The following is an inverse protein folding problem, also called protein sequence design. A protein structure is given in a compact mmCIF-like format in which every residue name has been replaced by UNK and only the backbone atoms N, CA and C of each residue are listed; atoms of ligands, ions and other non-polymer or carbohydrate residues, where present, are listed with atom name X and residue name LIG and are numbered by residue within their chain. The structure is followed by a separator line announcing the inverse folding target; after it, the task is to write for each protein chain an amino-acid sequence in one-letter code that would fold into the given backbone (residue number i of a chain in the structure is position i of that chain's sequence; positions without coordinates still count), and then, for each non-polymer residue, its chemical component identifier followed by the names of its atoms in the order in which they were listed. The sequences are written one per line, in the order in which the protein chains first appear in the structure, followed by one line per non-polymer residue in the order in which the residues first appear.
data_IF_414758300966
#
_entry.id   IF_414758300966
#
_cell.length_a   1.000
_cell.length_b   1.000
_cell.length_c   1.000
_cell.angle_alpha   90.00
_cell.angle_beta   90.00
_cell.angle_gamma   90.00
#
_symmetry.space_group_name_H-M   'P 1'
#
loop_
_entity.id
_entity.type
_entity.pdbx_description
1 polymer ?
#
# COMPACT_ATOMS: atom_id res chain seq x y z
N UNK A 1 1.35 7.55 -11.97
CA UNK A 1 1.25 8.47 -11.07
C UNK A 1 1.04 8.64 -10.06
N UNK A 2 1.75 9.12 -8.74
CA UNK A 2 2.35 8.82 -7.18
C UNK A 2 0.70 8.80 -6.66
N UNK A 3 0.64 7.52 -6.11
CA UNK A 3 -0.61 7.53 -5.48
C UNK A 3 -0.21 8.27 -3.74
N UNK A 4 -0.54 9.21 -3.23
CA UNK A 4 -0.48 9.88 -2.01
C UNK A 4 -1.41 8.93 -0.83
N UNK A 5 -0.50 7.73 -0.74
CA UNK A 5 -0.74 7.30 0.49
C UNK A 5 -1.87 7.93 2.24
N UNK A 6 -0.94 9.23 2.17
CA UNK A 6 -2.00 10.21 2.85
C UNK A 6 -3.13 10.28 2.40
N UNK A 7 -3.89 10.76 0.95
CA UNK A 7 -5.14 10.54 0.63
C UNK A 7 -6.06 9.02 1.09
N UNK A 8 -5.53 8.29 1.60
CA UNK A 8 -6.09 7.02 2.03
C UNK A 8 -5.85 6.99 3.71
N UNK A 9 -5.67 8.16 4.27
CA UNK A 9 -5.41 7.84 5.80
C UNK A 9 -3.75 7.00 5.94
N UNK A 10 -3.20 6.87 5.59
CA UNK A 10 -2.18 6.02 5.44
C UNK A 10 -0.83 6.93 5.72
N UNK A 11 -0.42 7.81 6.31
CA UNK A 11 0.27 8.77 7.09
C UNK A 11 1.60 8.44 7.84
N UNK A 12 1.94 7.09 7.76
CA UNK A 12 2.64 6.23 8.93
C UNK A 12 3.09 4.94 8.54
N UNK A 13 3.87 4.64 8.74
CA UNK A 13 4.54 3.15 8.77
C UNK A 13 4.05 1.94 9.93
N UNK A 14 3.22 2.70 10.69
CA UNK A 14 2.45 1.90 11.34
C UNK A 14 1.43 1.45 11.05
N UNK A 15 0.36 3.22 10.27
CA UNK A 15 -0.81 2.34 9.82
C UNK A 15 -0.73 1.56 8.45
N UNK A 16 0.54 1.59 7.60
CA UNK A 16 0.89 0.67 6.66
C UNK A 16 1.48 -0.74 7.13
N UNK A 17 1.62 -0.99 7.94
CA UNK A 17 2.05 -1.85 8.35
C UNK A 17 0.68 -3.04 8.52
N UNK A 18 -0.40 -2.22 9.62
CA UNK A 18 -1.60 -2.72 9.54
C UNK A 18 -2.71 -2.98 8.83
N UNK A 19 -2.50 -2.25 7.13
CA UNK A 19 -3.17 -2.36 6.15
C UNK A 19 -3.09 -3.34 5.23
N UNK A 20 -4.20 -3.74 4.68
CA UNK A 20 -4.46 -5.27 4.04
C UNK A 20 -3.70 -4.89 2.59
N UNK A 21 -2.67 -4.98 1.83
CA UNK A 21 -1.97 -4.93 0.74
C UNK A 21 -3.06 -5.15 -0.55
N UNK A 22 -3.92 -5.86 -0.29
CA UNK A 22 -4.85 -6.08 -1.28
C UNK A 22 -5.72 -4.90 -1.29
N UNK A 23 -6.41 -4.00 0.23
CA UNK A 23 -7.47 -3.47 0.17
C UNK A 23 -6.63 -2.16 -0.21
N UNK A 24 -5.73 -1.62 -0.13
CA UNK A 24 -4.84 -0.66 -0.55
C UNK A 24 -4.50 -0.25 -1.99
N UNK A 25 -4.44 -1.56 -2.83
CA UNK A 25 -4.30 -2.16 -3.96
C UNK A 25 -5.85 -1.79 -4.93
N UNK A 26 -6.76 -1.70 -4.20
CA UNK A 26 -8.03 -1.56 -4.80
C UNK A 26 -8.40 -0.34 -4.45
N UNK A 27 -8.27 0.25 -3.31
CA UNK A 27 -8.62 1.44 -3.66
C UNK A 27 -7.31 2.63 -4.08
N UNK A 28 -6.09 2.33 -4.20
CA UNK A 28 -5.48 2.90 -4.64
C UNK A 28 -6.01 3.34 -6.39
N UNK A 29 -6.58 1.78 -7.09
CA UNK A 29 -7.11 1.79 -8.01
C UNK A 29 -7.74 2.22 -8.43
N UNK A 30 -9.18 2.62 -7.89
CA UNK A 30 -10.15 3.67 -7.57
C UNK A 30 -10.02 4.55 -7.55
N UNK A 31 -8.90 5.18 -6.71
CA UNK A 31 -8.49 6.68 -6.58
C UNK A 31 -8.05 7.42 -7.72
N UNK A 32 -7.45 6.25 -8.75
CA UNK A 32 -6.21 6.41 -10.20
C UNK A 32 -7.23 6.49 -11.35
N UNK A 33 -8.29 5.84 -11.31
CA UNK A 33 -9.72 5.49 -12.36
C UNK A 33 -9.22 4.51 -13.20
N UNK A 34 -8.04 4.01 -13.14
CA UNK A 34 -7.47 2.84 -13.59
C UNK A 34 -7.07 1.83 -13.23
N UNK A 35 -8.10 0.70 -13.69
CA UNK A 35 -8.06 -0.49 -13.46
C UNK A 35 -6.81 -0.91 -14.05
N UNK A 36 -5.94 -0.74 -14.80
CA UNK A 36 -4.01 -1.06 -15.65
C UNK A 36 -3.39 -1.71 -14.06
N UNK A 37 -3.88 -0.65 -12.96
CA UNK A 37 -2.88 -0.77 -12.36
C UNK A 37 -3.10 -2.30 -11.26
N UNK A 38 -4.57 -2.68 -10.90
CA UNK A 38 -5.27 -3.46 -9.96
C UNK A 38 -4.61 -4.57 -10.76
N UNK A 39 -4.56 -4.56 -12.13
CA UNK A 39 -4.71 -6.61 -12.70
C UNK A 39 -2.81 -6.10 -12.95
N UNK A 40 -2.03 -5.25 -12.90
CA UNK A 40 -0.54 -5.46 -12.82
C UNK A 40 -0.18 -6.23 -11.68
N UNK A 41 0.39 -7.46 -11.59
CA UNK A 41 1.30 -8.50 -10.93
C UNK A 41 2.37 -7.53 -10.13
N UNK A 42 3.21 -6.43 -11.08
CA UNK A 42 3.97 -5.71 -10.75
C UNK A 42 3.77 -4.78 -9.39
N UNK A 43 2.55 -4.37 -9.55
CA UNK A 43 1.67 -3.31 -8.68
C UNK A 43 0.96 -4.00 -7.27
N UNK A 44 0.93 -4.97 -7.30
CA UNK A 44 0.57 -5.86 -6.00
C UNK A 44 1.65 -6.15 -5.41
N UNK A 45 2.72 -6.94 -6.35
CA UNK A 45 3.82 -7.10 -5.34
C UNK A 45 4.54 -5.72 -5.39
N UNK A 46 4.47 -5.05 -5.67
CA UNK A 46 4.95 -3.47 -4.91
C UNK A 46 4.67 -2.77 -3.75
N UNK A 47 2.90 -3.19 -3.64
CA UNK A 47 2.37 -2.79 -2.65
C UNK A 47 2.62 -3.81 -1.19
N UNK A 48 2.30 -5.56 -1.66
CA UNK A 48 3.21 -6.15 -0.68
C UNK A 48 4.13 -6.01 -0.06
N UNK A 49 5.47 -5.66 -1.18
CA UNK A 49 6.43 -5.25 -0.12
C UNK A 49 6.66 -4.44 0.67
N UNK A 50 5.96 -3.04 0.32
CA UNK A 50 5.60 -1.93 1.31
C UNK A 50 5.41 -1.96 2.60
N UNK A 51 3.97 -3.21 2.58
CA UNK A 51 3.51 -3.69 3.38
C UNK A 51 4.37 -4.33 4.46
N UNK A 52 4.95 -5.48 3.62
CA UNK A 52 5.82 -6.03 4.19
C UNK A 52 7.15 -5.79 5.37
N UNK A 53 7.93 -4.41 4.47
CA UNK A 53 8.88 -3.50 4.92
C UNK A 53 8.18 -2.71 6.13
N UNK A 54 7.36 -2.20 6.14
CA UNK A 54 7.13 -1.70 7.14
C UNK A 54 6.69 -2.59 8.95
N UNK A 55 5.76 -3.67 7.99
CA UNK A 55 5.97 -4.72 9.27
C UNK A 55 7.40 -4.67 9.75
N UNK A 56 7.99 -5.31 9.65
CA UNK A 56 9.40 -5.60 9.74
C UNK A 56 10.37 -3.91 10.46
N UNK A 57 9.96 -2.87 9.83
CA UNK A 57 10.41 -1.86 10.79
C UNK A 57 10.01 -1.62 12.02
N UNK A 58 8.25 -1.86 12.23
CA UNK A 58 7.73 -1.99 13.44
C UNK A 58 8.76 -2.95 14.78
N UNK A 59 8.55 -3.86 14.11
CA UNK A 59 9.15 -5.09 14.93
C UNK A 59 10.85 -4.62 15.18
N UNK A 60 11.25 -3.97 14.30
CA UNK A 60 13.35 -3.57 14.70
C UNK A 60 13.03 -2.08 15.67
N UNK A 61 11.67 -1.84 15.95
CA UNK A 61 11.26 -0.28 16.85
C UNK A 61 10.84 -0.85 18.18
N UNK A 62 10.73 -2.46 18.93
CA UNK A 62 9.71 -2.68 19.81
C UNK A 62 11.52 -3.31 20.26
#
# INVERSE_FOLDING_TARGET
MILRLEQMGIDSLAKLAQANPQDITEQAASLVGSSCWKNSPQAKAAISMAVDFARRNIENLS
#
